data_IF_004566533299
#
_entry.id   IF_004566533299
#
_cell.length_a   1.000
_cell.length_b   1.000
_cell.length_c   1.000
_cell.angle_alpha   90.00
_cell.angle_beta   90.00
_cell.angle_gamma   90.00
#
_symmetry.space_group_name_H-M   'P 1'
#
loop_
_entity.id
_entity.type
_entity.pdbx_description
1 polymer ?
#
# COMPACT_ATOMS: atom_id res chain seq x y z
N UNK A 1 8.16 -0.87 -12.41
CA UNK A 1 7.12 -0.84 -12.68
C UNK A 1 6.19 -0.18 -11.77
N UNK A 2 5.39 0.93 -12.01
CA UNK A 2 4.11 1.75 -11.01
C UNK A 2 2.89 1.38 -11.30
N UNK A 3 2.49 0.92 -9.83
CA UNK A 3 1.33 0.80 -9.73
C UNK A 3 0.40 1.51 -8.79
N UNK A 4 -1.34 1.49 -9.39
CA UNK A 4 -2.02 2.09 -8.24
C UNK A 4 -3.05 0.84 -7.34
N UNK A 5 -2.65 1.10 -6.36
CA UNK A 5 -3.00 0.43 -5.32
C UNK A 5 -4.61 1.02 -4.39
N UNK A 6 -5.17 1.02 -3.58
CA UNK A 6 -6.15 1.15 -2.99
C UNK A 6 -5.85 0.54 -1.66
N UNK A 7 -5.25 1.89 -0.87
CA UNK A 7 -5.35 1.12 1.04
C UNK A 7 -6.74 0.70 1.73
N UNK A 8 -6.82 -0.21 1.41
CA UNK A 8 -8.54 -1.37 1.93
C UNK A 8 -8.27 -2.09 2.87
N UNK A 9 -6.60 -2.01 3.80
CA UNK A 9 -6.89 -3.53 4.50
C UNK A 9 -5.05 -3.25 5.76
N UNK A 10 -5.42 -3.46 6.45
CA UNK A 10 -4.20 -3.55 7.53
C UNK A 10 -3.70 -4.85 8.17
N UNK A 11 -2.75 -4.74 8.63
CA UNK A 11 -2.02 -6.02 9.31
C UNK A 11 -1.01 -5.72 10.54
N UNK A 12 -0.76 -6.72 11.55
CA UNK A 12 -0.21 -6.33 12.90
C UNK A 12 0.99 -6.49 12.49
N UNK A 13 1.54 -7.33 11.36
CA UNK A 13 3.10 -6.90 10.87
C UNK A 13 3.65 -5.63 10.44
N UNK A 14 2.25 -4.78 9.77
CA UNK A 14 2.38 -3.82 8.57
C UNK A 14 2.71 -2.65 9.22
N UNK A 15 3.76 -1.88 9.87
CA UNK A 15 4.32 -0.32 10.77
C UNK A 15 4.88 0.27 9.54
N UNK A 16 4.87 1.50 10.01
CA UNK A 16 6.16 2.50 9.13
C UNK A 16 5.05 3.48 8.19
N UNK A 17 5.77 4.50 7.97
CA UNK A 17 4.69 5.38 7.07
C UNK A 17 4.58 5.11 5.37
N UNK A 18 6.22 3.75 5.15
CA UNK A 18 6.52 3.81 3.69
C UNK A 18 6.44 2.08 3.73
N UNK A 19 5.36 1.50 4.30
CA UNK A 19 5.70 0.11 4.21
C UNK A 19 3.84 -0.37 4.24
N UNK A 20 3.78 -1.32 3.15
CA UNK A 20 2.59 -1.76 2.54
C UNK A 20 2.61 -3.21 1.90
N UNK A 21 1.70 -3.53 1.93
CA UNK A 21 1.21 -5.41 1.84
C UNK A 21 0.60 -5.35 0.36
N UNK A 22 0.94 -5.94 -0.79
CA UNK A 22 0.00 -6.67 -1.60
C UNK A 22 -1.02 -7.57 -1.53
N UNK A 23 -2.26 -7.45 -1.80
CA UNK A 23 -3.13 -8.94 -2.22
C UNK A 23 -2.61 -9.14 -3.66
N UNK A 24 -2.48 -10.59 -3.95
CA UNK A 24 -2.50 -11.17 -5.27
C UNK A 24 -3.71 -11.61 -5.48
N UNK A 25 -5.07 -12.08 -4.79
CA UNK A 25 -5.79 -12.85 -4.48
C UNK A 25 -5.94 -14.39 -4.01
N UNK A 26 -6.60 -14.81 -3.72
CA UNK A 26 -6.64 -16.67 -3.53
C UNK A 26 -5.99 -17.49 -4.48
N UNK A 27 -5.56 -18.55 -4.07
CA UNK A 27 -4.99 -20.21 -4.24
C UNK A 27 -3.59 -20.09 -4.03
N UNK A 28 -3.16 -21.17 -4.60
CA UNK A 28 -1.80 -21.36 -4.68
C UNK A 28 -0.79 -20.73 -5.38
N UNK A 29 -1.30 -20.31 -6.91
CA UNK A 29 -0.70 -19.19 -7.65
C UNK A 29 -0.26 -17.64 -7.05
N UNK A 30 -1.49 -17.30 -6.43
CA UNK A 30 -1.13 -16.13 -5.64
C UNK A 30 -0.18 -16.03 -4.36
N UNK A 31 -0.15 -17.29 -3.88
CA UNK A 31 0.61 -17.65 -2.70
C UNK A 31 2.05 -17.74 -3.09
N UNK A 32 2.37 -18.39 -3.81
CA UNK A 32 3.40 -18.83 -4.93
C UNK A 32 4.17 -16.96 -4.86
N UNK A 33 3.56 -16.61 -5.83
CA UNK A 33 3.70 -15.07 -5.94
C UNK A 33 4.13 -14.14 -5.30
N UNK A 34 3.31 -14.17 -3.92
CA UNK A 34 3.18 -12.77 -2.60
C UNK A 34 4.52 -13.73 -1.91
N UNK A 35 4.97 -14.49 -1.40
CA UNK A 35 5.28 -15.57 -1.18
C UNK A 35 7.18 -15.18 -1.44
N UNK A 36 7.18 -14.93 -2.69
CA UNK A 36 8.42 -14.16 -3.06
C UNK A 36 8.78 -12.55 -2.89
N UNK A 37 7.19 -11.61 -1.90
CA UNK A 37 7.97 -10.36 -2.26
C UNK A 37 8.63 -9.93 -1.06
N UNK A 38 9.79 -9.62 -0.82
CA UNK A 38 10.33 -8.18 -0.53
C UNK A 38 11.49 -7.45 -1.82
N UNK A 39 10.57 -6.23 -1.30
CA UNK A 39 11.08 -5.26 -2.12
C UNK A 39 11.63 -3.46 -1.56
N UNK A 40 12.72 -3.14 -1.65
CA UNK A 40 12.31 -1.40 -1.47
C UNK A 40 11.60 -0.92 -2.44
N UNK A 41 10.72 0.24 -2.04
CA UNK A 41 10.17 1.50 -2.63
C UNK A 41 9.93 2.68 -2.15
N UNK A 42 9.58 3.35 -3.02
CA UNK A 42 8.86 4.75 -2.52
C UNK A 42 7.34 4.55 -3.04
N UNK A 43 6.41 5.33 -2.57
CA UNK A 43 4.65 5.62 -2.46
C UNK A 43 4.77 6.93 -2.83
N UNK A 44 3.71 7.24 -3.78
CA UNK A 44 2.82 8.50 -3.18
C UNK A 44 1.67 8.16 -2.76
N UNK A 45 0.98 9.59 -1.67
CA UNK A 45 -0.65 9.10 -1.54
C UNK A 45 -1.38 10.10 -2.22
N UNK A 46 -2.26 9.56 -2.87
CA UNK A 46 -3.20 10.06 -3.76
C UNK A 46 -4.05 10.93 -2.44
N UNK A 47 -4.37 11.98 -1.99
CA UNK A 47 -5.34 12.38 -1.39
C UNK A 47 -6.84 13.36 -1.58
N UNK A 48 -7.79 13.12 -0.92
CA UNK A 48 -8.51 14.26 -1.57
C UNK A 48 -8.05 15.59 -1.56
N UNK A 49 -8.85 16.92 -2.28
CA UNK A 49 -7.96 18.04 -1.75
C UNK A 49 -8.06 18.36 -0.70
N UNK A 50 -9.50 18.27 -0.48
CA UNK A 50 -10.19 18.81 0.98
C UNK A 50 -9.28 18.71 2.49
N UNK A 51 -8.57 16.87 1.95
CA UNK A 51 -7.92 16.52 3.24
C UNK A 51 -6.51 16.87 3.46
N UNK A 52 -6.05 17.65 2.38
CA UNK A 52 -4.65 18.23 1.99
C UNK A 52 -5.36 19.69 3.14
N UNK A 53 -6.32 20.66 2.34
CA UNK A 53 -6.40 21.87 3.08
C UNK A 53 -6.27 21.40 4.16
N UNK A 54 -7.43 20.77 5.02
CA UNK A 54 -7.17 20.59 6.45
C UNK A 54 -6.04 20.10 7.10
N UNK A 55 -5.08 19.50 6.10
CA UNK A 55 -3.55 19.21 6.86
C UNK A 55 -2.84 20.51 6.94
N UNK A 56 -2.66 20.75 5.99
CA UNK A 56 -1.71 22.06 5.56
C UNK A 56 -2.59 23.67 6.72
N UNK A 57 -3.48 23.73 6.87
CA UNK A 57 -4.19 25.09 7.65
C UNK A 57 -4.51 25.99 6.26
N UNK A 58 -4.82 25.52 5.28
CA UNK A 58 -5.37 26.50 4.37
C UNK A 58 -6.83 25.95 3.86
#
# INVERSE_FOLDING_TARGET
>A
PNGLWIAQDTGGAIKGANRFDSFWGAGDAARALAGGMAARGSALLLLPRASVARLTGR
#
